data_IF_602920422726
#
_entry.id   IF_602920422726
#
_cell.length_a   1.000
_cell.length_b   1.000
_cell.length_c   1.000
_cell.angle_alpha   90.00
_cell.angle_beta   90.00
_cell.angle_gamma   90.00
#
_symmetry.space_group_name_H-M   'P 1'
#
loop_
_entity.id
_entity.type
_entity.pdbx_description
1 polymer ?
#
# COMPACT_ATOMS: atom_id res chain seq x y z
N UNK A 1 22.57 -15.42 -16.02
CA UNK A 1 21.81 -13.91 -15.13
C UNK A 1 20.36 -14.04 -15.55
N UNK A 2 19.60 -14.27 -15.02
CA UNK A 2 18.06 -14.65 -15.49
C UNK A 2 17.56 -13.37 -15.77
N UNK A 3 17.25 -12.95 -16.61
CA UNK A 3 16.84 -11.79 -17.54
C UNK A 3 15.26 -11.37 -16.80
N UNK A 4 14.85 -10.72 -15.75
CA UNK A 4 13.55 -10.44 -14.92
C UNK A 4 12.92 -9.81 -15.11
N UNK A 5 12.78 -9.04 -16.46
CA UNK A 5 12.28 -8.22 -17.63
C UNK A 5 11.03 -9.97 -18.35
N UNK A 6 11.33 -11.17 -18.12
CA UNK A 6 10.80 -12.13 -18.97
C UNK A 6 9.90 -12.76 -18.01
N UNK A 7 9.34 -12.35 -16.59
CA UNK A 7 8.58 -12.79 -16.09
C UNK A 7 7.18 -12.25 -16.35
N UNK A 8 6.41 -12.76 -17.11
CA UNK A 8 4.76 -12.70 -17.12
C UNK A 8 3.88 -13.45 -16.63
N UNK A 9 3.12 -13.29 -15.79
CA UNK A 9 2.38 -14.52 -14.84
C UNK A 9 1.59 -14.94 -15.43
N UNK A 10 0.91 -15.87 -15.44
CA UNK A 10 -0.52 -16.06 -15.73
C UNK A 10 -1.30 -15.46 -15.30
N UNK A 11 -2.50 -15.27 -15.71
CA UNK A 11 -3.65 -14.47 -15.49
C UNK A 11 -4.24 -15.21 -14.19
N UNK A 12 -4.28 -16.35 -13.90
CA UNK A 12 -4.37 -17.02 -12.34
C UNK A 12 -3.53 -16.73 -11.05
N UNK A 13 -2.23 -16.47 -11.65
CA UNK A 13 -1.31 -16.19 -10.30
C UNK A 13 -1.41 -14.93 -10.01
N UNK A 14 -1.42 -14.06 -10.88
CA UNK A 14 -1.83 -13.11 -10.90
C UNK A 14 -3.45 -12.40 -9.64
N UNK A 15 -3.85 -12.88 -10.62
CA UNK A 15 -5.44 -13.11 -9.77
C UNK A 15 -5.48 -13.62 -8.50
N UNK A 16 -4.64 -14.48 -7.53
CA UNK A 16 -4.35 -15.09 -6.62
C UNK A 16 -3.87 -14.46 -5.90
N UNK A 17 -2.59 -13.96 -6.35
CA UNK A 17 -1.44 -12.66 -5.48
C UNK A 17 -2.59 -11.15 -5.21
N UNK A 18 -2.92 -10.91 -6.78
CA UNK A 18 -3.80 -9.44 -6.15
C UNK A 18 -4.62 -9.88 -4.64
N UNK A 19 -5.69 -10.46 -5.22
CA UNK A 19 -6.67 -10.88 -4.32
C UNK A 19 -5.85 -11.09 -2.75
N UNK A 20 -4.94 -12.06 -2.73
CA UNK A 20 -4.13 -12.39 -1.06
C UNK A 20 -3.76 -10.97 -0.74
N UNK A 21 -3.08 -9.85 -1.34
CA UNK A 21 -2.50 -9.04 -1.02
C UNK A 21 -3.76 -7.89 -0.67
N UNK A 22 -5.03 -7.84 -1.57
CA UNK A 22 -5.85 -6.85 -0.85
C UNK A 22 -6.76 -7.26 0.69
N UNK A 23 -6.87 -8.42 0.52
CA UNK A 23 -7.74 -9.36 1.64
C UNK A 23 -6.67 -8.74 2.79
N UNK A 24 -5.19 -9.01 2.46
CA UNK A 24 -4.52 -8.55 3.94
C UNK A 24 -4.04 -7.19 4.33
N UNK A 25 -4.23 -6.09 3.00
CA UNK A 25 -4.66 -4.89 3.48
C UNK A 25 -5.75 -4.55 4.16
N UNK A 26 -7.20 -4.88 3.52
CA UNK A 26 -8.45 -4.70 4.09
C UNK A 26 -8.15 -5.17 5.79
N UNK A 27 -7.70 -6.37 5.93
CA UNK A 27 -7.08 -6.37 7.61
C UNK A 27 -6.77 -6.08 8.31
N UNK A 28 -5.25 -5.50 7.88
CA UNK A 28 -4.34 -4.53 8.51
C UNK A 28 -5.23 -3.30 8.66
N UNK A 29 -5.76 -2.62 7.57
CA UNK A 29 -6.60 -1.11 7.71
C UNK A 29 -7.96 -1.43 8.79
N UNK A 30 -8.35 -2.77 9.11
CA UNK A 30 -9.58 -2.77 9.87
C UNK A 30 -8.96 -3.11 11.29
N UNK A 31 -7.57 -3.45 11.79
CA UNK A 31 -6.92 -3.68 12.96
C UNK A 31 -6.62 -2.30 13.09
N UNK A 32 -5.82 -1.75 12.31
CA UNK A 32 -5.58 -0.18 12.66
C UNK A 32 -6.52 0.76 12.89
N UNK A 33 -8.17 0.62 12.16
CA UNK A 33 -8.78 1.58 12.64
C UNK A 33 -9.64 1.02 14.27
N UNK A 34 -9.73 0.32 14.74
CA UNK A 34 -9.60 -0.72 15.88
C UNK A 34 -9.07 0.14 16.86
N UNK A 35 -7.28 -0.34 16.68
CA UNK A 35 -6.42 0.17 17.41
C UNK A 35 -6.07 1.89 17.58
N UNK A 36 -6.68 3.04 16.44
CA UNK A 36 -6.32 4.19 16.66
C UNK A 36 -8.20 4.60 17.69
N UNK A 37 -9.45 4.19 17.65
CA UNK A 37 -10.65 4.07 18.07
C UNK A 37 -10.38 5.08 19.49
N UNK A 38 -9.40 5.10 20.60
CA UNK A 38 -9.66 5.48 21.52
C UNK A 38 -9.37 7.37 21.53
N UNK A 39 -7.97 6.93 20.80
CA UNK A 39 -6.74 8.21 20.88
C UNK A 39 -7.27 8.72 19.64
N UNK A 40 -7.05 8.57 18.66
CA UNK A 40 -7.56 9.43 16.97
C UNK A 40 -8.81 8.91 16.42
N UNK A 41 -9.59 9.40 16.66
CA UNK A 41 -10.69 8.52 16.11
C UNK A 41 -10.91 8.85 14.84
N UNK A 42 -10.34 10.32 14.42
CA UNK A 42 -10.21 11.37 12.90
C UNK A 42 -9.79 9.78 12.26
N UNK A 43 -8.20 9.57 12.67
CA UNK A 43 -7.19 8.35 11.95
C UNK A 43 -7.72 7.27 11.64
N UNK A 44 -8.43 6.60 12.92
CA UNK A 44 -9.72 5.49 13.19
C UNK A 44 -10.27 5.42 11.83
N UNK A 45 -11.18 6.63 11.37
CA UNK A 45 -12.24 6.89 10.12
C UNK A 45 -11.49 6.24 8.81
N UNK A 46 -9.90 7.35 8.52
CA UNK A 46 -9.23 7.33 7.73
C UNK A 46 -8.94 5.38 7.70
N UNK A 47 -8.14 4.78 8.36
CA UNK A 47 -7.86 3.68 8.21
C UNK A 47 -9.85 2.35 7.68
N UNK A 48 -10.50 2.81 8.37
CA UNK A 48 -11.35 2.79 7.79
C UNK A 48 -11.53 2.97 6.69
N UNK A 49 -11.50 4.06 5.93
CA UNK A 49 -12.07 4.16 4.46
C UNK A 49 -10.53 3.37 3.57
N UNK A 50 -9.44 3.39 3.87
CA UNK A 50 -8.44 2.96 3.38
C UNK A 50 -9.06 1.19 3.03
N UNK A 51 -9.34 0.77 4.21
CA UNK A 51 -10.04 -0.47 4.24
C UNK A 51 -11.10 -1.01 3.25
N UNK A 52 -11.59 -0.29 2.94
CA UNK A 52 -13.00 0.10 1.99
C UNK A 52 -12.60 0.12 0.77
N UNK A 53 -11.56 0.77 0.60
CA UNK A 53 -10.65 0.85 -0.86
C UNK A 53 -10.33 -0.66 -1.23
N UNK A 54 -9.74 -1.49 -0.15
CA UNK A 54 -9.03 -2.68 -0.56
C UNK A 54 -10.44 -3.67 -1.33
N UNK A 55 -11.68 -3.33 0.08
CA UNK A 55 -12.76 -4.26 -0.53
C UNK A 55 -12.65 -3.74 -1.44
N UNK A 56 -13.09 -2.66 -2.21
CA UNK A 56 -13.94 -2.37 -3.85
C UNK A 56 -12.69 -2.43 -4.82
N UNK A 57 -11.21 -2.65 -4.32
CA UNK A 57 -10.17 -3.36 -5.50
C UNK A 57 -10.30 -4.72 -5.01
N UNK A 58 -11.07 -5.56 -4.10
CA UNK A 58 -11.55 -7.25 -4.22
C UNK A 58 -12.43 -7.56 -4.96
N UNK A 59 -13.61 -6.58 -5.38
CA UNK A 59 -14.66 -6.74 -6.02
C UNK A 59 -14.40 -6.69 -7.40
N UNK A 60 -13.58 -5.63 -8.07
CA UNK A 60 -12.85 -5.49 -9.06
C UNK A 60 -12.03 -6.75 -9.80
N UNK A 61 -11.15 -7.09 -8.75
CA UNK A 61 -10.78 -8.58 -9.05
C UNK A 61 -11.77 -9.32 -9.41
N UNK A 62 -12.81 -9.69 -8.15
CA UNK A 62 -13.96 -10.59 -9.20
C UNK A 62 -14.41 -10.25 -10.28
N UNK A 63 -15.01 -9.16 -10.37
CA UNK A 63 -15.39 -9.05 -11.93
C UNK A 63 -14.50 -9.25 -12.97
N UNK A 64 -13.66 -9.23 -12.70
CA UNK A 64 -12.54 -9.27 -14.22
C UNK A 64 -12.07 -10.56 -13.82
N UNK A 65 -11.91 -11.49 -12.48
CA UNK A 65 -11.80 -12.76 -13.04
C UNK A 65 -13.32 -13.66 -13.70
N UNK A 66 -14.36 -12.84 -13.09
CA UNK A 66 -15.61 -13.72 -13.72
C UNK A 66 -15.91 -13.48 -14.96
N UNK A 67 -15.51 -12.14 -15.65
CA UNK A 67 -15.19 -12.48 -17.43
C UNK A 67 -13.91 -12.57 -17.74
N UNK A 68 -12.96 -13.62 -17.39
CA UNK A 68 -11.82 -13.85 -17.56
C UNK A 68 -12.58 -16.25 -17.17
N UNK A 69 -13.26 -16.27 -16.84
CA UNK A 69 -13.75 -17.77 -16.03
C UNK A 69 -12.80 -17.97 -14.93
N UNK A 70 -12.07 -17.27 -14.26
CA UNK A 70 -11.18 -17.49 -13.20
C UNK A 70 -11.58 -17.21 -12.34
N UNK A 71 -13.03 -17.03 -11.38
CA UNK A 71 -13.57 -16.95 -10.34
C UNK A 71 -12.44 -18.01 -8.68
N UNK A 72 -12.15 -18.68 -9.38
CA UNK A 72 -11.72 -19.84 -8.48
C UNK A 72 -10.70 -19.01 -7.90
N UNK A 73 -9.87 -18.37 -8.60
CA UNK A 73 -8.46 -17.30 -8.31
C UNK A 73 -8.63 -16.45 -7.03
N UNK A 74 -10.21 -15.85 -7.06
CA UNK A 74 -10.22 -15.00 -6.31
C UNK A 74 -11.22 -15.30 -4.79
N UNK A 75 -10.23 -15.65 -4.14
CA UNK A 75 -11.77 -16.46 -3.00
C UNK A 75 -12.94 -15.69 -2.38
N UNK A 76 -13.92 -15.82 -2.44
CA UNK A 76 -14.92 -15.13 -1.76
C UNK A 76 -14.60 -14.27 -0.57
N UNK A 77 -14.86 -13.34 -0.30
CA UNK A 77 -14.44 -12.95 1.20
C UNK A 77 -15.77 -13.27 2.03
N UNK A 78 -15.77 -14.43 2.99
CA UNK A 78 -16.78 -15.01 3.44
C UNK A 78 -16.56 -14.04 4.67
N UNK A 79 -17.88 -14.20 5.11
CA UNK A 79 -18.56 -13.53 6.13
C UNK A 79 -18.16 -13.77 7.65
N UNK A 80 -17.45 -14.78 8.08
CA UNK A 80 -16.33 -15.75 9.20
C UNK A 80 -15.10 -14.50 8.85
N UNK A 81 -14.49 -14.52 7.45
CA UNK A 81 -13.44 -13.89 7.60
C UNK A 81 -13.76 -12.21 7.80
N UNK A 82 -14.78 -11.74 7.72
CA UNK A 82 -15.11 -10.10 8.32
C UNK A 82 -15.04 -10.43 9.59
N UNK A 83 -15.05 -10.98 10.51
CA UNK A 83 -14.94 -11.14 12.28
C UNK A 83 -13.90 -11.60 12.32
N UNK A 84 -13.12 -12.19 11.64
CA UNK A 84 -11.50 -13.23 12.01
C UNK A 84 -10.66 -12.19 12.26
N UNK A 85 -10.77 -11.18 13.42
CA UNK A 85 -9.68 -10.44 13.75
C UNK A 85 -9.12 -12.18 14.53
N UNK A 86 -8.18 -12.87 14.11
CA UNK A 86 -7.79 -13.64 14.75
C UNK A 86 -6.98 -13.90 15.88
N UNK A 87 -7.31 -14.54 17.21
CA UNK A 87 -6.93 -14.66 18.48
C UNK A 87 -5.37 -14.51 18.90
N UNK A 88 -4.61 -14.29 18.28
CA UNK A 88 -3.20 -14.33 18.51
C UNK A 88 -2.10 -12.99 18.43
N UNK A 89 -2.65 -12.28 17.53
CA UNK A 89 -1.98 -10.57 17.98
C UNK A 89 -3.20 -9.69 19.18
N UNK A 90 -2.86 -9.73 20.58
CA UNK A 90 -3.61 -8.91 20.72
C UNK A 90 -4.33 -7.59 20.57
N UNK A 91 -5.14 -7.49 20.46
CA UNK A 91 -5.53 -5.65 20.21
C UNK A 91 -4.75 -4.68 21.07
N UNK A 92 -4.29 -4.40 20.59
CA UNK A 92 -3.22 -3.49 21.22
C UNK A 92 -3.89 -2.12 20.95
N UNK A 93 -4.57 -0.89 21.71
CA UNK A 93 -5.42 -0.09 21.46
C UNK A 93 -4.11 1.08 21.96
N UNK A 94 -3.95 2.16 20.75
CA UNK A 94 -2.77 3.07 21.09
C UNK A 94 -3.42 3.89 22.38
N UNK A 95 -2.34 4.12 22.88
CA UNK A 95 -2.60 5.14 24.05
C UNK A 95 -2.17 6.27 24.45
N UNK A 96 -0.96 6.60 23.50
CA UNK A 96 0.08 7.58 23.60
C UNK A 96 0.42 8.13 21.84
N UNK A 97 0.33 9.48 21.71
CA UNK A 97 0.91 9.99 20.51
C UNK A 97 2.45 9.55 19.90
N UNK A 98 3.09 9.18 20.86
CA UNK A 98 4.12 8.57 20.50
C UNK A 98 4.19 7.26 19.60
N UNK A 99 3.43 6.27 20.11
CA UNK A 99 3.28 5.05 19.86
C UNK A 99 2.04 5.00 18.47
N UNK A 100 1.38 6.41 18.73
CA UNK A 100 0.62 6.43 17.47
C UNK A 100 1.45 7.12 16.14
N UNK A 101 2.35 8.39 15.53
CA UNK A 101 3.42 8.11 15.57
C UNK A 101 4.07 6.67 14.51
N UNK A 102 4.80 6.22 15.41
CA UNK A 102 5.62 4.97 15.20
C UNK A 102 4.55 3.73 14.21
N UNK A 103 3.07 3.83 14.88
CA UNK A 103 2.23 2.81 13.74
C UNK A 103 1.82 3.68 12.92
N UNK A 104 1.49 5.09 12.42
CA UNK A 104 1.20 5.87 11.35
C UNK A 104 2.72 5.46 10.37
N UNK A 105 3.87 5.09 11.13
CA UNK A 105 4.96 5.09 10.24
C UNK A 105 4.77 4.18 9.71
N UNK A 106 4.77 3.02 10.54
CA UNK A 106 4.90 1.55 10.14
C UNK A 106 3.47 1.75 9.04
N UNK A 107 2.56 1.69 8.66
CA UNK A 107 1.16 1.95 7.99
C UNK A 107 1.56 2.64 7.00
N UNK A 108 2.47 3.28 6.71
CA UNK A 108 3.09 4.33 5.75
C UNK A 108 4.12 3.25 5.03
N UNK A 109 5.19 3.13 5.45
CA UNK A 109 5.87 2.14 5.01
C UNK A 109 5.26 0.65 4.41
N UNK A 110 4.48 -0.27 5.01
CA UNK A 110 3.43 -0.56 4.55
C UNK A 110 2.59 -0.15 3.42
N UNK A 111 2.05 0.61 3.31
CA UNK A 111 1.58 1.48 2.36
C UNK A 111 2.53 1.20 0.81
N UNK A 112 3.79 1.85 1.15
CA UNK A 112 4.97 2.16 0.37
C UNK A 112 5.01 0.36 -0.55
N UNK A 113 5.31 -0.32 0.45
CA UNK A 113 5.46 -2.05 -0.52
C UNK A 113 4.18 -2.48 -1.04
N UNK A 114 3.13 -2.21 -0.31
CA UNK A 114 2.00 -2.54 -1.29
C UNK A 114 1.62 -1.50 -2.63
N UNK A 115 2.42 -0.29 -2.99
CA UNK A 115 1.99 0.27 -4.32
C UNK A 115 3.44 -0.46 -4.92
N UNK A 116 4.62 -0.65 -4.47
CA UNK A 116 5.42 -1.23 -4.94
C UNK A 116 4.76 -2.30 -5.69
N UNK A 117 4.46 -3.34 -4.65
CA UNK A 117 3.93 -4.82 -5.50
C UNK A 117 2.99 -4.33 -6.49
N UNK A 118 1.48 -3.33 -6.17
CA UNK A 118 0.94 -3.12 -7.39
C UNK A 118 1.40 -2.59 -8.84
N UNK A 119 2.42 -2.01 -8.04
CA UNK A 119 3.59 -1.63 -9.90
C UNK A 119 3.92 -2.83 -10.75
N UNK A 120 4.25 -3.87 -9.20
CA UNK A 120 5.16 -5.33 -10.38
C UNK A 120 4.29 -5.73 -10.62
N UNK A 121 2.71 -6.10 -10.73
CA UNK A 121 1.30 -6.63 -11.27
C UNK A 121 1.31 -6.22 -12.11
N UNK A 122 1.43 -5.10 -12.56
CA UNK A 122 1.38 -3.95 -13.40
C UNK A 122 2.28 -4.89 -14.70
N UNK A 123 3.88 -4.18 -14.28
CA UNK A 123 4.51 -4.73 -15.01
C UNK A 123 4.72 -6.12 -15.19
N UNK A 124 4.30 -6.96 -14.24
CA UNK A 124 4.48 -8.33 -15.17
C UNK A 124 3.53 -8.94 -15.72
N UNK A 125 1.96 -8.14 -16.37
CA UNK A 125 0.75 -8.73 -16.93
C UNK A 125 1.01 -8.52 -18.41
N UNK A 126 0.65 -9.61 -18.52
CA UNK A 126 0.39 -10.11 -19.91
C UNK A 126 -1.60 -10.25 -20.36
N UNK A 127 -2.01 -10.03 -19.61
CA UNK A 127 -3.57 -10.15 -19.58
C UNK A 127 -4.39 -8.82 -20.10
N UNK A 128 -4.87 -8.65 -20.91
CA UNK A 128 -5.22 -6.98 -21.33
C UNK A 128 -6.25 -6.67 -20.05
N UNK A 129 -7.18 -7.50 -20.04
CA UNK A 129 -8.56 -7.63 -19.34
C UNK A 129 -8.13 -6.77 -17.50
N UNK A 130 -6.79 -7.33 -16.97
CA UNK A 130 -6.20 -7.00 -15.71
C UNK A 130 -5.16 -5.87 -15.93
N UNK A 131 -5.50 -5.34 -17.40
CA UNK A 131 -4.31 -4.07 -17.03
C UNK A 131 -5.05 -2.99 -16.73
N UNK A 132 -6.45 -2.37 -16.67
CA UNK A 132 -6.95 -1.10 -16.57
C UNK A 132 -7.17 -1.54 -14.85
N UNK A 133 -7.57 -2.19 -14.33
CA UNK A 133 -7.46 -2.31 -12.65
C UNK A 133 -6.15 -2.46 -11.74
N UNK A 134 -5.06 -3.15 -12.42
CA UNK A 134 -3.90 -3.00 -11.90
C UNK A 134 -3.39 -1.62 -12.31
N UNK A 135 -3.26 -0.72 -13.44
CA UNK A 135 -3.08 0.56 -13.92
C UNK A 135 -4.03 1.48 -12.57
N UNK A 136 -5.24 1.20 -12.09
CA UNK A 136 -5.96 2.07 -11.32
C UNK A 136 -5.49 1.91 -9.97
N UNK A 137 -5.39 0.04 -9.14
CA UNK A 137 -4.60 0.09 -8.13
C UNK A 137 -3.24 0.86 -7.95
N UNK A 138 -2.30 0.76 -9.11
CA UNK A 138 -1.07 1.75 -9.06
C UNK A 138 -1.16 3.01 -7.88
N UNK A 139 -1.98 3.28 -8.96
CA UNK A 139 -2.97 4.89 -8.97
C UNK A 139 -3.34 5.40 -7.25
N UNK A 140 -4.26 4.21 -7.36
CA UNK A 140 -4.52 4.44 -5.38
C UNK A 140 -3.69 3.99 -4.73
N UNK A 141 -2.95 2.84 -4.90
CA UNK A 141 -2.44 3.04 -3.89
C UNK A 141 -1.05 3.89 -4.07
N UNK A 142 -0.25 4.64 -4.30
CA UNK A 142 0.37 6.28 -4.51
C UNK A 142 -0.22 6.83 -3.85
N UNK A 143 -1.82 7.64 -3.95
CA UNK A 143 -2.51 8.49 -3.10
C UNK A 143 -2.51 7.69 -1.90
N UNK A 144 -2.99 6.49 -1.69
CA UNK A 144 -2.66 6.10 -0.40
C UNK A 144 -1.42 6.22 0.81
N UNK A 145 -0.43 5.95 -0.05
CA UNK A 145 0.46 6.78 0.33
C UNK A 145 0.63 8.41 1.07
N UNK A 146 0.31 8.79 -0.04
CA UNK A 146 0.19 10.47 0.02
C UNK A 146 -0.66 10.52 1.32
N UNK A 147 -1.50 10.20 0.93
CA UNK A 147 -2.46 10.55 2.51
C UNK A 147 -1.90 10.29 3.80
N UNK A 148 -1.17 8.85 4.30
CA UNK A 148 -0.91 8.47 5.18
C UNK A 148 0.43 9.35 5.83
N UNK A 149 1.54 9.50 4.74
CA UNK A 149 2.31 10.76 4.98
C UNK A 149 1.91 11.98 5.20
N UNK A 150 0.84 12.63 4.47
CA UNK A 150 -0.03 13.76 5.33
C UNK A 150 0.04 13.66 6.41
N UNK A 151 -0.71 12.79 6.74
CA UNK A 151 -1.21 12.47 8.08
C UNK A 151 0.27 12.17 9.03
N UNK A 152 1.33 11.92 8.96
CA UNK A 152 2.25 11.31 9.69
C UNK A 152 2.80 12.59 10.16
N UNK A 153 3.13 13.33 9.32
CA UNK A 153 3.52 14.92 8.79
C UNK A 153 2.90 16.07 9.96
N UNK A 154 1.64 15.13 9.71
CA UNK A 154 0.34 16.07 10.58
C UNK A 154 0.36 15.72 11.93
N UNK A 155 1.07 14.78 12.70
CA UNK A 155 0.96 14.02 13.79
C UNK A 155 2.40 14.51 14.54
N UNK A 156 3.95 14.45 14.03
CA UNK A 156 4.87 15.29 14.31
C UNK A 156 4.77 16.75 14.84
N UNK A 157 4.26 17.31 14.39
CA UNK A 157 4.08 19.13 14.74
C UNK A 157 3.34 18.97 15.93
N UNK A 158 2.82 17.95 16.46
CA UNK A 158 1.63 17.70 17.89
C UNK A 158 3.05 17.12 18.95
N UNK A 159 3.55 16.40 18.74
CA UNK A 159 4.31 15.86 19.75
C UNK A 159 5.84 16.58 19.86
N UNK A 160 5.37 17.48 18.94
CA UNK A 160 6.91 18.18 19.48
C UNK A 160 6.83 20.11 20.08
N UNK A 161 5.73 20.03 20.57
CA UNK A 161 5.24 20.83 21.73
C UNK A 161 5.25 20.35 22.41
N UNK A 162 5.49 19.28 23.84
CA UNK A 162 5.86 18.59 24.54
C UNK A 162 7.39 18.63 24.99
N UNK A 163 8.14 18.77 24.16
CA UNK A 163 9.33 18.15 24.02
C UNK A 163 10.64 19.05 22.95
N UNK A 164 10.58 20.24 23.42
CA UNK A 164 12.23 21.08 23.03
C UNK A 164 13.06 20.15 23.58
N UNK A 165 14.07 20.12 22.22
CA UNK A 165 15.23 20.27 21.96
C UNK A 165 16.04 19.94 20.74
N UNK A 166 16.41 20.83 19.57
CA UNK A 166 16.73 20.55 18.32
C UNK A 166 18.14 19.68 18.19
N UNK A 167 17.95 18.34 17.17
CA UNK A 167 19.01 18.06 16.31
C UNK A 167 19.08 16.92 15.72
N UNK A 168 19.04 16.91 14.27
CA UNK A 168 19.42 15.71 13.52
C UNK A 168 17.59 15.64 12.64
N UNK A 169 17.06 16.02 11.85
CA UNK A 169 15.78 15.56 11.06
C UNK A 169 15.75 15.75 9.59
N UNK A 170 16.65 16.79 9.03
CA UNK A 170 16.48 16.40 7.50
C UNK A 170 17.07 16.16 6.89
N UNK A 171 17.87 14.61 7.31
CA UNK A 171 18.52 13.85 6.36
C UNK A 171 17.86 12.66 5.56
N UNK A 172 16.64 12.93 5.75
CA UNK A 172 15.72 11.27 5.28
C UNK A 172 15.10 11.73 4.06
N UNK A 173 14.28 13.45 4.22
CA UNK A 173 13.67 13.44 2.77
C UNK A 173 14.43 13.91 1.36
N UNK A 174 15.65 13.85 1.48
CA UNK A 174 16.19 14.37 0.18
C UNK A 174 17.11 13.39 -0.68
N UNK A 175 16.88 11.92 -0.08
CA UNK A 175 17.04 10.79 -1.43
C UNK A 175 15.95 10.22 -2.23
N UNK A 176 14.84 10.70 -2.14
CA UNK A 176 13.33 10.21 -2.56
C UNK A 176 13.18 10.91 -4.32
N UNK A 177 13.95 12.14 -4.36
CA UNK A 177 14.31 13.04 -5.26
C UNK A 177 15.18 13.37 -6.21
N UNK A 178 16.49 12.86 -6.07
CA UNK A 178 17.09 12.71 -6.98
C UNK A 178 17.67 11.33 -7.39
N UNK A 179 16.71 10.30 -7.89
CA UNK A 179 16.86 9.34 -8.81
C UNK A 179 15.51 9.38 -10.18
N UNK A 180 15.60 10.29 -10.27
CA UNK A 180 14.55 10.38 -11.54
C UNK A 180 15.25 11.31 -12.70
N UNK A 181 16.70 11.69 -12.64
CA UNK A 181 17.09 12.71 -13.20
C UNK A 181 19.01 11.81 -13.52
N UNK A 182 18.90 11.15 -14.91
CA UNK A 182 20.54 10.80 -15.23
C UNK A 182 19.91 9.49 -16.28
N UNK A 183 19.93 9.78 -17.24
CA UNK A 183 20.10 9.01 -18.87
C UNK A 183 21.02 10.03 -19.54
N UNK A 184 22.16 9.25 -19.45
CA UNK A 184 23.49 10.34 -20.46
C UNK A 184 23.64 9.65 -22.01
N UNK A 185 22.31 10.60 -22.73
CA UNK A 185 22.73 10.35 -24.14
C UNK A 185 23.95 10.58 -24.41
N UNK A 186 25.13 9.53 -24.98
CA UNK A 186 26.42 9.37 -25.87
C UNK A 186 26.14 9.83 -27.18
N UNK A 187 26.07 11.27 -27.50
CA UNK A 187 26.56 11.62 -28.62
C UNK A 187 27.89 10.66 -29.20
N UNK A 188 28.77 10.36 -30.14
CA UNK A 188 29.77 9.96 -30.36
C UNK A 188 30.46 11.65 -31.70
N UNK A 189 31.14 12.18 -31.12
CA UNK A 189 31.61 13.06 -31.91
C UNK A 189 32.43 12.76 -33.03
N UNK A 190 32.45 12.59 -34.44
CA UNK A 190 33.54 12.34 -35.83
C UNK A 190 34.59 13.66 -35.76
N UNK A 191 35.83 13.05 -35.66
CA UNK A 191 36.90 13.98 -35.91
C UNK A 191 37.79 14.07 -37.34
N UNK A 192 37.78 14.83 -38.03
CA UNK A 192 38.73 14.75 -39.43
C UNK A 192 39.62 13.85 -39.64
#
# INVERSE_FOLDING_TARGET
MLDLTALTFLPQEQLSLASAHERQEMHRYRRLALSFLPNAPHISRLMVALGKESEQRLDALRCVAEQLDLSACVAPIDAKEKMSLTTAQQHFFIIDDVMAGEVLEKALEAAQHAWYFAGRLLETNATPELHGPFLAFVDQKYAECRILSECLEQWEPNSQRAQTTPAHHWAKVAWLTLASHSQPSMVAPTRR
#
